data_IF_282893380733
#
_entry.id   IF_282893380733
#
_cell.length_a   1.000
_cell.length_b   1.000
_cell.length_c   1.000
_cell.angle_alpha   90.00
_cell.angle_beta   90.00
_cell.angle_gamma   90.00
#
_symmetry.space_group_name_H-M   'P 1'
#
loop_
_entity.id
_entity.type
_entity.pdbx_description
1 polymer ?
#
# COMPACT_ATOMS: atom_id res chain seq x y z
N UNK A 1 42.12 25.16 -20.74
CA UNK A 1 40.91 25.34 -19.62
C UNK A 1 40.21 24.51 -19.83
N UNK A 2 39.71 24.06 -18.87
CA UNK A 2 38.81 22.65 -18.93
C UNK A 2 37.96 23.24 -18.08
N UNK A 3 36.92 23.98 -17.95
CA UNK A 3 35.64 23.91 -17.60
C UNK A 3 34.64 22.37 -17.00
N UNK A 4 35.05 22.32 -15.55
CA UNK A 4 34.48 21.38 -14.82
C UNK A 4 32.79 21.77 -14.41
N UNK A 5 31.89 21.01 -15.63
CA UNK A 5 30.62 21.21 -15.42
C UNK A 5 29.35 20.21 -14.05
N UNK A 6 29.63 20.94 -13.16
CA UNK A 6 29.27 20.47 -11.99
C UNK A 6 27.60 20.28 -12.46
N UNK A 7 27.28 20.10 -13.03
CA UNK A 7 25.41 19.90 -13.36
C UNK A 7 25.36 18.67 -12.18
N UNK A 8 24.58 19.62 -11.05
CA UNK A 8 24.51 19.25 -9.95
C UNK A 8 22.84 18.49 -10.39
N UNK A 9 23.14 16.93 -10.33
CA UNK A 9 21.76 16.03 -10.40
C UNK A 9 21.46 16.29 -9.07
N UNK A 10 20.17 17.27 -8.37
CA UNK A 10 19.24 17.61 -7.81
C UNK A 10 18.18 16.73 -8.25
N UNK A 11 18.70 14.97 -8.72
CA UNK A 11 17.29 14.34 -8.46
C UNK A 11 16.68 14.55 -7.14
N UNK A 12 15.37 15.14 -7.49
CA UNK A 12 14.45 14.78 -6.24
C UNK A 12 14.47 13.39 -5.87
N UNK A 13 14.97 13.05 -5.05
CA UNK A 13 14.94 11.45 -4.52
C UNK A 13 13.17 11.61 -3.72
N UNK A 14 12.20 12.04 -4.73
CA UNK A 14 10.65 11.70 -4.47
C UNK A 14 10.72 9.94 -4.34
N UNK A 15 11.51 9.55 -2.99
CA UNK A 15 10.96 7.90 -3.22
C UNK A 15 9.65 7.63 -4.08
N UNK A 16 9.41 6.73 -4.70
CA UNK A 16 8.38 6.98 -5.50
C UNK A 16 6.89 5.82 -4.82
N UNK A 17 6.26 5.59 -4.18
CA UNK A 17 5.29 5.44 -3.49
C UNK A 17 4.74 4.57 -4.42
N UNK A 18 5.22 3.24 -4.72
CA UNK A 18 4.58 2.17 -5.93
C UNK A 18 3.84 1.93 -5.63
N UNK A 19 2.55 3.13 -5.36
CA UNK A 19 1.07 2.43 -5.31
C UNK A 19 0.52 1.29 -6.18
N UNK A 20 0.90 0.90 -7.58
CA UNK A 20 0.44 -0.31 -7.86
C UNK A 20 0.82 -1.58 -7.13
N UNK A 21 2.40 -1.41 -6.50
CA UNK A 21 2.08 -2.65 -5.60
C UNK A 21 1.36 -2.88 -4.74
N UNK A 22 0.74 -1.76 -3.99
CA UNK A 22 -0.22 -1.82 -2.84
C UNK A 22 -1.83 -2.58 -3.31
N UNK A 23 -2.17 -2.05 -4.73
CA UNK A 23 -3.62 -2.03 -5.17
C UNK A 23 -4.15 -3.17 -4.27
N UNK A 24 -3.98 -4.06 -4.80
CA UNK A 24 -4.37 -5.80 -4.30
C UNK A 24 -4.34 -5.48 -2.53
N UNK A 25 -3.30 -4.95 -1.92
CA UNK A 25 -3.29 -5.29 -0.39
C UNK A 25 -4.65 -4.32 0.35
N UNK A 26 -4.65 -3.19 -0.59
CA UNK A 26 -5.47 -1.75 -0.16
C UNK A 26 -7.19 -2.93 -0.94
N UNK A 27 -7.36 -3.12 -1.80
CA UNK A 27 -8.48 -3.91 -2.17
C UNK A 27 -8.92 -5.21 -1.50
N UNK A 28 -7.66 -5.91 -1.03
CA UNK A 28 -8.39 -7.00 0.07
C UNK A 28 -8.50 -6.16 1.46
N UNK A 29 -7.99 -5.38 1.78
CA UNK A 29 -8.31 -4.75 3.19
C UNK A 29 -9.66 -3.85 3.07
N UNK A 30 -9.96 -3.16 2.40
CA UNK A 30 -11.15 -2.49 1.71
C UNK A 30 -12.30 -3.47 1.65
N UNK A 31 -12.03 -4.32 1.25
CA UNK A 31 -13.34 -5.40 1.33
C UNK A 31 -13.60 -5.76 2.69
N UNK A 32 -12.22 -6.76 3.26
CA UNK A 32 -11.98 -7.40 4.22
C UNK A 32 -13.07 -6.41 5.40
N UNK A 33 -12.16 -4.83 5.81
CA UNK A 33 -12.84 -4.32 6.44
C UNK A 33 -14.67 -4.06 6.13
N UNK A 34 -15.10 -3.79 5.17
CA UNK A 34 -16.49 -3.35 4.76
C UNK A 34 -17.05 -4.74 5.13
N UNK A 35 -16.51 -6.19 5.00
CA UNK A 35 -17.42 -7.16 5.50
C UNK A 35 -17.14 -7.30 7.15
N UNK A 36 -15.95 -7.06 7.82
CA UNK A 36 -15.39 -7.02 9.40
C UNK A 36 -16.91 -5.83 10.00
N UNK A 37 -17.28 -4.76 9.04
CA UNK A 37 -17.88 -4.31 9.72
C UNK A 37 -19.68 -4.83 9.51
N UNK A 38 -19.89 -4.96 8.40
CA UNK A 38 -21.19 -5.47 7.91
C UNK A 38 -21.77 -6.65 9.09
N UNK A 39 -20.82 -7.09 8.75
CA UNK A 39 -21.01 -8.98 9.18
C UNK A 39 -20.15 -8.73 10.92
N UNK A 40 -20.30 -8.11 11.50
CA UNK A 40 -19.67 -8.10 12.88
C UNK A 40 -19.88 -8.65 13.84
N UNK A 41 -21.28 -8.84 14.14
CA UNK A 41 -22.24 -10.18 14.35
C UNK A 41 -22.45 -10.99 14.27
N UNK A 42 -22.24 -11.36 13.10
CA UNK A 42 -22.44 -12.66 12.19
C UNK A 42 -21.01 -13.53 12.03
N UNK A 43 -20.07 -13.30 12.60
CA UNK A 43 -18.33 -13.82 13.16
C UNK A 43 -17.67 -13.69 12.01
N UNK A 44 -17.57 -12.97 10.77
CA UNK A 44 -16.72 -12.41 10.02
C UNK A 44 -15.14 -12.81 10.78
N UNK A 45 -14.99 -11.79 11.79
CA UNK A 45 -13.69 -11.77 12.05
C UNK A 45 -13.47 -13.07 13.59
N UNK A 46 -14.21 -14.06 13.45
CA UNK A 46 -13.92 -15.01 14.05
C UNK A 46 -12.57 -16.30 13.73
N UNK A 47 -12.28 -16.89 14.86
CA UNK A 47 -10.88 -17.27 14.47
C UNK A 47 -11.00 -18.49 13.19
N UNK A 48 -11.99 -19.15 13.40
CA UNK A 48 -12.20 -19.92 12.39
C UNK A 48 -11.93 -19.34 10.89
N UNK A 49 -12.83 -18.33 10.99
CA UNK A 49 -12.94 -17.87 9.11
C UNK A 49 -11.37 -16.79 9.10
N UNK A 50 -10.53 -16.42 9.64
CA UNK A 50 -9.46 -16.26 9.47
C UNK A 50 -8.64 -16.90 9.47
N UNK A 51 -8.43 -17.80 10.14
CA UNK A 51 -7.52 -19.44 9.72
C UNK A 51 -7.77 -20.10 8.57
N UNK A 52 -9.04 -19.91 7.76
CA UNK A 52 -9.44 -21.00 6.79
C UNK A 52 -9.24 -20.26 5.39
#
# INVERSE_FOLDING_TARGET
>A
MTSANTGTEMGSSASRFNLQQYVVYLGFLAIFLFFAFMLRDSGFLTVRNLSN
#
